data_IF_052606981915
#
_entry.id   IF_052606981915
#
_cell.length_a   1.000
_cell.length_b   1.000
_cell.length_c   1.000
_cell.angle_alpha   90.00
_cell.angle_beta   90.00
_cell.angle_gamma   90.00
#
_symmetry.space_group_name_H-M   'P 1'
#
loop_
_entity.id
_entity.type
_entity.pdbx_description
1 polymer ?
#
# COMPACT_ATOMS: atom_id res chain seq x y z
N UNK A 1 -9.12 4.45 -24.03
CA UNK A 1 -8.02 3.60 -23.33
C UNK A 1 -8.20 4.08 -21.36
N UNK A 2 -9.05 3.59 -20.66
CA UNK A 2 -9.03 4.15 -19.44
C UNK A 2 -7.76 3.43 -18.75
N UNK A 3 -6.80 4.08 -18.37
CA UNK A 3 -5.20 3.68 -17.64
C UNK A 3 -6.01 3.54 -16.42
N UNK A 4 -6.38 1.96 -15.90
CA UNK A 4 -6.60 2.27 -14.47
C UNK A 4 -5.23 2.20 -13.71
N UNK A 5 -5.09 3.35 -13.34
CA UNK A 5 -3.88 3.47 -12.23
C UNK A 5 -4.57 3.12 -10.80
N UNK A 6 -3.24 2.20 -10.40
CA UNK A 6 -3.54 1.43 -9.03
C UNK A 6 -2.39 2.25 -8.09
N UNK A 7 -2.50 2.60 -7.10
CA UNK A 7 -1.74 2.68 -5.87
C UNK A 7 -1.29 1.80 -5.12
N UNK A 8 -0.36 1.29 -4.54
CA UNK A 8 -0.21 0.83 -3.10
C UNK A 8 0.73 1.19 -2.15
N UNK A 9 0.97 0.55 -0.96
CA UNK A 9 1.75 0.36 0.00
C UNK A 9 2.65 -0.48 -0.06
N UNK A 10 3.94 -0.56 0.56
CA UNK A 10 4.44 -1.43 1.32
C UNK A 10 5.17 -1.08 2.64
N UNK A 11 4.39 -1.81 3.28
CA UNK A 11 4.50 -1.76 4.85
C UNK A 11 5.91 -2.45 5.40
N UNK A 12 6.84 -1.68 5.72
CA UNK A 12 8.05 -2.32 6.56
C UNK A 12 8.07 -2.08 7.64
N UNK A 13 8.73 -3.29 9.10
CA UNK A 13 9.29 -2.66 10.01
C UNK A 13 10.71 -2.92 10.26
N UNK A 14 11.62 -2.55 10.88
CA UNK A 14 12.67 -3.43 11.18
C UNK A 14 12.71 -3.67 12.55
N UNK A 15 13.08 -4.76 12.88
CA UNK A 15 13.14 -5.43 13.71
C UNK A 15 14.37 -6.09 13.98
N UNK A 16 14.93 -6.22 15.27
CA UNK A 16 16.53 -7.14 15.70
C UNK A 16 17.25 -6.59 14.14
N UNK A 17 17.04 -5.73 13.61
CA UNK A 17 18.33 -5.34 12.16
C UNK A 17 17.62 -6.59 11.13
N UNK A 18 16.40 -7.08 11.03
CA UNK A 18 15.60 -7.45 9.77
C UNK A 18 14.62 -6.45 9.56
N UNK A 19 14.37 -6.42 8.58
CA UNK A 19 13.21 -6.18 8.02
C UNK A 19 12.36 -7.04 7.65
N UNK A 20 11.00 -6.37 8.32
CA UNK A 20 9.78 -7.26 8.02
C UNK A 20 8.65 -6.77 7.14
N UNK A 21 8.28 -7.37 5.94
CA UNK A 21 7.47 -6.61 4.94
C UNK A 21 5.83 -7.24 5.83
N UNK A 22 4.55 -6.38 5.61
CA UNK A 22 3.27 -6.48 5.75
C UNK A 22 3.34 -7.21 4.14
N UNK A 23 2.73 -8.29 4.01
CA UNK A 23 1.99 -8.99 3.13
C UNK A 23 0.23 -9.30 3.38
N UNK A 24 -1.11 -9.37 2.41
CA UNK A 24 -1.73 -9.76 2.70
C UNK A 24 -2.57 -10.69 1.88
N UNK A 25 -2.66 -11.69 2.63
CA UNK A 25 -3.26 -13.02 1.93
C UNK A 25 -4.85 -12.83 1.84
N UNK A 26 -5.14 -12.81 0.52
CA UNK A 26 -6.49 -13.13 -0.03
C UNK A 26 -6.68 -14.56 -0.05
N UNK A 27 -8.45 -14.67 0.04
CA UNK A 27 -8.93 -15.85 0.38
C UNK A 27 -8.95 -16.48 -1.12
N UNK A 28 -7.96 -16.40 -2.61
CA UNK A 28 -7.91 -16.86 -3.55
C UNK A 28 -6.05 -17.41 -3.31
N UNK A 29 -5.56 -18.09 -2.34
CA UNK A 29 -4.29 -18.05 -1.74
C UNK A 29 -3.24 -17.26 -2.51
N UNK A 30 -3.31 -15.59 -2.60
CA UNK A 30 -2.46 -15.34 -3.05
C UNK A 30 -2.12 -14.23 -2.07
N UNK A 31 -0.78 -13.81 -2.19
CA UNK A 31 0.05 -12.97 -1.16
C UNK A 31 0.09 -11.71 -2.05
N UNK A 32 -0.43 -10.52 -1.46
CA UNK A 32 0.20 -9.36 -2.50
C UNK A 32 0.34 -7.96 -1.33
N UNK A 33 0.53 -6.78 -1.33
CA UNK A 33 1.19 -5.48 -1.25
C UNK A 33 -0.39 -5.33 -0.80
N UNK A 34 -1.08 -4.40 0.00
CA UNK A 34 -1.82 -3.39 0.26
C UNK A 34 -1.73 -2.58 -1.04
N UNK A 35 -3.18 -2.68 -2.04
CA UNK A 35 -2.97 -1.74 -3.17
C UNK A 35 -4.29 -1.54 -3.57
N UNK A 36 -4.87 -0.65 -4.19
CA UNK A 36 -6.00 -0.49 -4.51
C UNK A 36 -6.35 0.76 -6.03
N UNK A 37 -7.39 0.75 -6.56
CA UNK A 37 -7.10 1.57 -7.84
C UNK A 37 -7.50 3.51 -7.33
N UNK A 38 -7.23 3.99 -7.86
CA UNK A 38 -7.23 5.32 -7.62
C UNK A 38 -7.94 6.12 -8.18
N UNK A 39 -8.86 6.56 -7.51
CA UNK A 39 -10.34 7.51 -7.61
C UNK A 39 -10.40 8.62 -8.55
N UNK A 40 -10.89 9.35 -9.07
CA UNK A 40 -10.93 10.72 -9.15
C UNK A 40 -10.70 11.76 -8.80
N UNK A 41 -9.16 12.38 -8.65
CA UNK A 41 -8.54 13.60 -8.23
C UNK A 41 -8.15 12.72 -6.94
N UNK A 42 -7.88 11.77 -6.71
CA UNK A 42 -6.47 11.43 -5.61
C UNK A 42 -5.56 11.33 -5.62
N UNK A 43 -4.46 11.65 -4.88
CA UNK A 43 -3.14 11.45 -5.26
C UNK A 43 -2.64 10.27 -5.17
N UNK A 44 -1.31 9.75 -5.29
CA UNK A 44 -1.34 8.38 -5.03
C UNK A 44 -0.92 7.69 -3.73
N UNK A 45 -0.15 8.87 -2.66
CA UNK A 45 -0.04 9.18 -1.65
C UNK A 45 -1.79 8.99 -0.91
N UNK A 46 -2.53 9.32 -1.46
CA UNK A 46 -3.62 9.45 -0.85
C UNK A 46 -4.89 8.07 -0.99
N UNK A 47 -4.56 8.10 -2.27
CA UNK A 47 -5.39 6.13 -2.30
C UNK A 47 -4.62 5.52 -1.48
N UNK A 48 -3.14 5.35 -1.34
CA UNK A 48 -2.61 4.23 -0.79
C UNK A 48 -2.91 4.19 0.89
N UNK A 49 -3.04 5.59 1.39
CA UNK A 49 -3.40 5.71 2.72
C UNK A 49 -4.65 5.33 2.72
N UNK A 50 -5.79 5.61 2.19
CA UNK A 50 -7.19 5.35 1.77
C UNK A 50 -7.48 3.19 1.64
N UNK A 51 -6.53 3.00 1.26
CA UNK A 51 -6.55 1.06 0.66
C UNK A 51 -5.75 0.93 1.91
N UNK A 52 -4.79 1.44 2.53
CA UNK A 52 -3.87 0.86 4.23
C UNK A 52 -5.26 1.02 5.26
N UNK A 53 -6.38 1.69 5.03
CA UNK A 53 -7.00 1.76 6.49
C UNK A 53 -8.09 0.89 6.03
N UNK A 54 -8.46 0.87 4.79
CA UNK A 54 -9.78 -0.56 4.40
C UNK A 54 -9.15 -1.77 4.46
N UNK A 55 -8.11 -2.02 4.27
CA UNK A 55 -7.62 -3.33 4.09
C UNK A 55 -7.10 -4.03 5.25
N UNK A 56 -6.27 -2.75 6.05
CA UNK A 56 -5.64 -3.23 7.28
C UNK A 56 -5.88 -2.53 8.80
N UNK A 57 -6.57 -2.08 8.08
CA UNK A 57 -6.48 -0.74 9.71
C UNK A 57 -5.68 0.06 9.80
N UNK A 58 -4.06 0.16 9.75
CA UNK A 58 -3.26 0.78 9.91
C UNK A 58 -3.48 1.91 9.31
N UNK A 59 -3.63 3.27 10.15
CA UNK A 59 -3.41 4.45 10.27
C UNK A 59 -2.44 5.35 10.57
N UNK A 60 -1.88 4.75 11.64
CA UNK A 60 -0.26 5.22 12.00
C UNK A 60 0.66 4.79 11.33
N UNK A 61 1.74 5.56 10.55
CA UNK A 61 2.31 5.30 9.42
C UNK A 61 2.78 6.62 8.98
N UNK A 62 4.07 6.44 8.89
CA UNK A 62 5.07 7.24 7.87
C UNK A 62 5.41 7.25 6.74
N UNK A 63 4.92 8.02 5.05
CA UNK A 63 5.59 7.63 3.81
C UNK A 63 7.30 7.90 4.19
N UNK A 64 7.75 7.32 3.35
CA UNK A 64 9.49 7.50 3.07
C UNK A 64 9.59 8.22 1.87
N UNK A 65 10.12 9.40 1.89
CA UNK A 65 10.54 10.29 0.64
C UNK A 65 11.17 9.59 -0.08
N UNK A 66 11.13 9.70 -1.61
CA UNK A 66 12.14 8.98 -2.45
C UNK A 66 11.80 7.76 -2.41
N UNK A 67 10.79 7.11 -1.81
CA UNK A 67 10.46 5.47 -2.11
C UNK A 67 9.09 5.64 -2.95
N UNK A 68 9.10 5.90 -3.98
CA UNK A 68 8.02 6.35 -4.61
C UNK A 68 8.45 6.22 -6.25
N UNK A 69 7.68 4.92 -6.70
CA UNK A 69 7.87 4.87 -8.51
C UNK A 69 6.55 5.16 -8.89
N UNK A 70 6.58 5.60 -10.34
CA UNK A 70 5.08 5.87 -11.18
C UNK A 70 5.09 4.88 -12.39
#
# INVERSE_FOLDING_TARGET
MINETSAGIVFFLSVSSENQFLLLNYPQKHWDFVKGKIEKNEQVRETARREAEEETGITDFKFIDGFEEC
#
